data_IF_145434998795
#
_entry.id   IF_145434998795
#
_cell.length_a   1.000
_cell.length_b   1.000
_cell.length_c   1.000
_cell.angle_alpha   90.00
_cell.angle_beta   90.00
_cell.angle_gamma   90.00
#
_symmetry.space_group_name_H-M   'P 1'
#
loop_
_entity.id
_entity.type
_entity.pdbx_description
1 polymer ?
#
# COMPACT_ATOMS: atom_id res chain seq x y z
N UNK A 1 -43.22 -31.53 29.77
CA UNK A 1 -41.75 -32.17 29.07
C UNK A 1 -42.16 -30.85 27.59
N UNK A 2 -40.65 -30.43 27.11
CA UNK A 2 -40.12 -29.67 27.65
C UNK A 2 -39.77 -28.24 26.75
N UNK A 3 -38.94 -27.16 27.03
CA UNK A 3 -38.26 -26.64 26.87
C UNK A 3 -39.01 -25.42 25.53
N UNK A 4 -38.81 -24.19 26.21
CA UNK A 4 -38.75 -22.76 25.74
C UNK A 4 -38.28 -22.24 24.24
N UNK A 5 -38.36 -21.64 23.84
CA UNK A 5 -38.10 -20.30 23.18
C UNK A 5 -36.71 -20.11 21.98
N UNK A 6 -37.43 -19.48 20.78
CA UNK A 6 -36.66 -18.17 20.23
C UNK A 6 -37.26 -17.66 19.17
N UNK A 7 -37.86 -16.47 19.48
CA UNK A 7 -37.23 -15.19 18.75
C UNK A 7 -37.33 -15.51 17.00
N UNK A 8 -37.85 -14.16 16.20
CA UNK A 8 -37.97 -14.10 15.05
C UNK A 8 -36.99 -12.39 15.05
N UNK A 9 -36.26 -12.44 14.18
CA UNK A 9 -35.24 -11.29 13.36
C UNK A 9 -35.22 -11.24 12.26
N UNK A 10 -36.19 -10.65 11.59
CA UNK A 10 -35.33 -9.69 9.80
C UNK A 10 -34.33 -9.78 9.12
N UNK A 11 -35.08 -9.70 7.97
CA UNK A 11 -34.14 -9.27 6.30
C UNK A 11 -33.49 -8.01 6.71
N UNK A 12 -32.02 -8.06 6.16
CA UNK A 12 -31.25 -7.18 5.16
C UNK A 12 -30.57 -7.23 4.42
N UNK A 13 -31.07 -6.84 3.31
CA UNK A 13 -30.33 -6.68 1.86
C UNK A 13 -29.01 -5.74 2.40
N UNK A 14 -27.60 -5.92 1.30
CA UNK A 14 -26.75 -5.39 1.30
C UNK A 14 -25.88 -5.85 0.36
N UNK A 15 -26.05 -5.14 -1.00
CA UNK A 15 -24.98 -5.23 -1.96
C UNK A 15 -23.75 -4.98 -1.92
N UNK A 16 -22.74 -5.55 -1.70
CA UNK A 16 -21.32 -5.03 -1.29
C UNK A 16 -21.05 -4.37 -3.19
N UNK A 17 -21.22 -3.07 -3.20
CA UNK A 17 -20.12 -2.43 -3.85
C UNK A 17 -18.59 -2.87 -4.44
N UNK A 18 -18.36 -2.99 -5.48
CA UNK A 18 -16.80 -3.36 -5.04
C UNK A 18 -16.12 -1.65 -5.21
N UNK A 19 -16.18 -1.23 -4.03
CA UNK A 19 -14.87 -0.44 -3.53
C UNK A 19 -13.63 -0.94 -3.73
N UNK A 20 -12.68 -0.42 -4.64
CA UNK A 20 -11.23 -0.25 -4.69
C UNK A 20 -11.06 -0.32 -3.39
N UNK A 21 -11.05 -1.00 -2.29
CA UNK A 21 -10.39 -0.79 -1.08
C UNK A 21 -9.15 -1.04 -1.25
N UNK A 22 -8.65 -0.17 -0.43
CA UNK A 22 -6.69 -0.36 -0.04
C UNK A 22 -6.50 -1.08 0.74
N UNK A 23 -5.59 -1.90 0.82
CA UNK A 23 -5.31 -3.49 1.43
C UNK A 23 -5.88 -3.27 2.89
N UNK A 24 -6.53 -4.13 3.24
CA UNK A 24 -7.00 -4.63 4.77
C UNK A 24 -5.46 -5.00 5.41
N UNK A 25 -5.92 -3.75 7.06
CA UNK A 25 -4.59 -4.27 8.09
C UNK A 25 -4.52 -5.61 8.38
N UNK A 26 -3.25 -5.85 8.29
CA UNK A 26 -3.14 -7.94 8.57
C UNK A 26 -3.51 -7.68 10.30
N UNK A 27 -3.94 -8.99 10.48
CA UNK A 27 -4.69 -9.24 12.21
C UNK A 27 -4.65 -10.70 11.95
N UNK A 28 -4.35 -11.31 13.52
CA UNK A 28 -4.10 -12.43 13.68
C UNK A 28 -5.71 -13.02 14.12
N UNK A 29 -5.79 -14.38 14.25
CA UNK A 29 -7.03 -15.13 14.17
C UNK A 29 -7.88 -15.39 12.63
N UNK A 30 -7.03 -15.24 12.17
CA UNK A 30 -8.41 -14.95 10.34
C UNK A 30 -7.27 -15.58 9.35
N UNK A 31 -8.21 -16.35 8.82
CA UNK A 31 -7.47 -16.91 7.43
C UNK A 31 -7.31 -16.02 5.67
N UNK A 32 -6.73 -16.51 5.52
CA UNK A 32 -5.88 -15.50 4.54
C UNK A 32 -6.48 -16.30 3.21
N UNK A 33 -6.79 -16.12 1.73
CA UNK A 33 -6.63 -16.37 0.84
C UNK A 33 -5.29 -15.73 0.16
N UNK A 34 -4.67 -17.11 -0.77
CA UNK A 34 -3.71 -16.82 -1.78
C UNK A 34 -3.98 -15.52 -2.42
N UNK A 35 -3.10 -14.88 -3.02
CA UNK A 35 -3.40 -13.51 -3.59
C UNK A 35 -3.88 -12.61 -2.73
N UNK A 36 -4.56 -12.51 -1.41
CA UNK A 36 -5.07 -11.42 -0.63
C UNK A 36 -3.81 -10.13 -0.20
N UNK A 37 -4.69 -9.48 -0.46
CA UNK A 37 -3.49 -7.89 -0.19
C UNK A 37 -4.07 -7.46 1.51
N UNK A 38 -2.96 -7.25 2.01
CA UNK A 38 -3.10 -6.99 3.04
C UNK A 38 -1.79 -5.46 3.49
N UNK A 39 -1.65 -4.96 4.33
CA UNK A 39 -1.09 -3.61 4.92
C UNK A 39 -0.69 -4.32 6.29
N UNK A 40 0.78 -4.16 6.21
CA UNK A 40 1.57 -4.37 7.80
C UNK A 40 2.59 -3.09 7.96
N UNK A 41 2.92 -2.14 9.00
CA UNK A 41 3.87 -1.25 9.32
C UNK A 41 3.90 -0.26 8.12
N UNK A 42 2.63 0.01 7.03
CA UNK A 42 2.68 0.65 6.17
C UNK A 42 2.87 0.39 4.53
N UNK A 43 3.50 -1.01 4.63
CA UNK A 43 3.68 -1.56 3.57
C UNK A 43 2.72 -3.25 3.10
N UNK A 44 2.60 -2.68 1.84
CA UNK A 44 1.17 -3.78 1.18
C UNK A 44 2.17 -5.54 0.86
N UNK A 45 1.60 -6.33 1.44
CA UNK A 45 1.75 -7.83 1.41
C UNK A 45 1.22 -8.57 0.42
N UNK A 46 0.80 -9.07 -0.11
CA UNK A 46 0.45 -10.47 -0.70
C UNK A 46 0.72 -11.58 -0.06
N UNK A 47 -0.60 -12.39 0.40
CA UNK A 47 -0.34 -14.07 0.46
C UNK A 47 0.36 -14.33 -0.60
N UNK A 48 1.16 -15.68 -0.35
CA UNK A 48 1.37 -16.37 -1.46
C UNK A 48 0.56 -17.41 -1.03
N UNK A 49 0.28 -17.92 0.01
CA UNK A 49 -0.57 -19.21 0.02
C UNK A 49 -1.97 -18.95 1.15
N UNK A 50 -2.92 -20.27 0.55
CA UNK A 50 -3.81 -19.33 1.46
C UNK A 50 -3.54 -20.16 3.07
N UNK A 51 -4.00 -19.26 4.16
CA UNK A 51 -3.51 -19.70 5.70
C UNK A 51 -4.36 -18.99 6.48
N UNK A 52 -4.39 -19.95 7.40
CA UNK A 52 -4.80 -18.70 9.11
C UNK A 52 -3.72 -18.58 9.57
N UNK A 53 -3.70 -17.39 9.94
CA UNK A 53 -2.65 -16.23 11.20
C UNK A 53 -2.90 -17.00 12.14
N UNK A 54 -2.81 -18.15 12.97
CA UNK A 54 -3.26 -18.10 14.37
C UNK A 54 -2.79 -17.60 15.07
N UNK A 55 -3.66 -16.86 16.29
CA UNK A 55 -2.96 -16.17 17.05
C UNK A 55 -1.87 -16.40 18.22
N UNK A 56 -0.83 -15.39 18.24
CA UNK A 56 0.55 -15.70 18.71
C UNK A 56 1.54 -16.82 17.72
N UNK A 57 1.30 -16.91 16.54
CA UNK A 57 2.24 -17.80 16.06
C UNK A 57 2.86 -16.94 15.14
N UNK A 58 2.97 -15.62 15.46
CA UNK A 58 3.47 -14.42 14.79
C UNK A 58 3.94 -14.71 13.22
N UNK A 59 3.00 -15.31 12.48
CA UNK A 59 3.18 -15.46 11.20
C UNK A 59 2.38 -14.12 10.39
N UNK A 60 3.14 -12.76 10.81
CA UNK A 60 3.24 -11.52 10.22
C UNK A 60 3.73 -11.51 9.12
N UNK A 61 3.34 -10.42 7.83
CA UNK A 61 3.75 -10.00 6.66
C UNK A 61 5.58 -9.83 6.86
N UNK A 62 6.21 -9.60 8.17
CA UNK A 62 7.46 -9.49 8.02
C UNK A 62 8.46 -10.66 8.33
N UNK A 63 7.58 -11.34 9.28
CA UNK A 63 8.24 -12.18 10.36
C UNK A 63 8.19 -13.80 9.35
N UNK A 64 6.81 -13.91 8.11
CA UNK A 64 6.59 -14.73 7.96
C UNK A 64 6.57 -15.27 6.50
N UNK A 65 8.15 -14.61 5.79
CA UNK A 65 7.97 -14.24 4.12
C UNK A 65 7.75 -15.47 3.28
N UNK A 66 7.46 -16.94 3.81
CA UNK A 66 6.71 -18.07 2.91
C UNK A 66 6.10 -18.12 2.80
N UNK A 67 4.70 -17.10 3.77
CA UNK A 67 3.24 -16.98 3.54
C UNK A 67 3.25 -15.89 3.27
N UNK A 68 3.87 -14.67 2.99
CA UNK A 68 3.60 -13.53 2.44
C UNK A 68 5.08 -12.72 1.38
N UNK A 69 4.22 -11.81 0.62
CA UNK A 69 4.99 -11.54 -0.61
C UNK A 69 4.90 -10.08 -0.29
N UNK A 70 6.59 -9.27 0.00
CA UNK A 70 5.98 -7.73 -0.13
C UNK A 70 5.62 -6.76 -1.57
N UNK A 71 4.56 -6.40 -1.64
CA UNK A 71 4.29 -6.07 -2.82
C UNK A 71 5.23 -4.44 -2.98
N UNK A 72 5.79 -5.28 -4.19
CA UNK A 72 6.89 -4.08 -4.87
C UNK A 72 5.81 -2.84 -4.78
N UNK A 73 6.26 -1.49 -4.06
CA UNK A 73 6.13 -0.47 -4.68
C UNK A 73 6.73 -0.56 -5.88
N UNK A 74 6.25 0.10 -7.32
CA UNK A 74 6.91 0.18 -8.65
C UNK A 74 7.86 1.63 -8.11
N UNK A 75 9.26 1.56 -7.55
CA UNK A 75 9.52 2.75 -7.72
C UNK A 75 10.15 3.29 -8.93
N UNK A 76 10.00 2.41 -10.01
CA UNK A 76 10.15 2.79 -11.39
C UNK A 76 9.19 4.06 -11.73
N UNK A 77 9.50 4.92 -12.15
CA UNK A 77 8.64 6.02 -12.87
C UNK A 77 7.69 5.58 -14.10
N UNK A 78 6.36 4.86 -14.08
CA UNK A 78 5.43 4.58 -15.18
C UNK A 78 6.25 5.43 -16.51
N UNK A 79 5.99 4.85 -17.53
CA UNK A 79 6.42 5.58 -18.75
C UNK A 79 5.82 7.11 -19.07
N UNK A 80 6.55 8.45 -18.90
CA UNK A 80 6.61 9.65 -18.60
C UNK A 80 7.73 10.05 -16.68
N UNK A 81 8.11 9.17 -17.09
CA UNK A 81 9.07 9.37 -15.49
C UNK A 81 9.88 10.40 -15.08
N UNK A 82 9.42 11.58 -15.88
CA UNK A 82 10.06 13.08 -14.95
C UNK A 82 9.37 14.00 -14.93
N UNK A 83 9.53 14.30 -13.61
CA UNK A 83 7.99 15.78 -13.17
C UNK A 83 8.39 16.60 -14.32
N UNK A 84 7.14 16.90 -14.68
CA UNK A 84 6.70 17.68 -15.49
C UNK A 84 5.65 18.62 -14.90
N UNK A 85 5.85 20.07 -15.42
CA UNK A 85 4.52 21.30 -14.94
C UNK A 85 3.27 21.05 -16.04
N UNK A 86 1.95 21.27 -14.75
CA UNK A 86 0.80 21.24 -15.41
C UNK A 86 0.03 19.83 -15.55
N UNK A 87 1.18 18.76 -14.85
CA UNK A 87 0.57 17.67 -14.62
C UNK A 87 0.33 17.38 -13.12
N UNK A 88 -1.21 16.53 -12.90
CA UNK A 88 -1.14 15.58 -11.67
C UNK A 88 -0.45 14.34 -11.32
N UNK A 89 -0.33 14.46 -10.01
CA UNK A 89 0.10 13.33 -9.45
C UNK A 89 -0.40 13.02 -8.43
N UNK A 90 -0.51 11.78 -8.21
CA UNK A 90 -0.91 11.13 -6.79
C UNK A 90 0.08 10.80 -6.23
N UNK A 91 -0.36 10.73 -4.66
CA UNK A 91 0.30 10.18 -3.03
C UNK A 91 0.79 9.12 -3.61
N UNK A 92 2.13 8.87 -3.20
CA UNK A 92 2.53 7.50 -3.30
C UNK A 92 3.49 7.78 -4.90
N UNK A 93 3.15 8.27 -5.94
CA UNK A 93 3.64 8.55 -7.29
C UNK A 93 5.31 8.49 -7.19
N UNK A 94 6.20 7.89 -8.04
CA UNK A 94 7.45 8.24 -8.37
C UNK A 94 7.58 9.35 -9.42
N UNK A 95 8.53 9.95 -9.35
CA UNK A 95 9.39 10.90 -10.49
C UNK A 95 10.60 11.11 -10.49
N UNK A 96 11.32 11.62 -11.46
CA UNK A 96 12.34 11.66 -12.02
C UNK A 96 12.64 13.25 -11.53
N UNK A 97 13.27 14.00 -10.87
CA UNK A 97 13.92 15.46 -11.20
C UNK A 97 15.17 15.54 -11.15
N UNK A 98 15.93 16.39 -11.92
CA UNK A 98 17.25 16.52 -12.09
C UNK A 98 18.36 15.15 -11.14
N UNK A 99 17.81 14.17 -11.98
CA UNK A 99 18.54 12.70 -11.80
C UNK A 99 18.16 11.57 -10.23
N UNK A 100 17.43 12.35 -9.59
CA UNK A 100 17.11 12.21 -8.24
C UNK A 100 15.70 11.67 -8.42
N UNK A 101 15.23 10.95 -7.90
CA UNK A 101 13.91 10.08 -7.63
C UNK A 101 12.88 10.60 -6.24
N UNK A 102 11.70 11.14 -6.36
CA UNK A 102 10.91 11.69 -5.54
C UNK A 102 9.38 10.60 -5.49
N UNK A 103 8.88 10.77 -4.31
CA UNK A 103 7.54 10.42 -4.06
C UNK A 103 6.91 11.48 -4.12
N UNK A 104 5.75 11.48 -4.52
CA UNK A 104 4.54 12.35 -4.24
C UNK A 104 3.84 11.89 -2.69
N UNK A 105 3.91 13.19 -1.85
CA UNK A 105 3.36 12.78 -0.72
C UNK A 105 1.80 12.89 -0.16
N UNK A 106 1.02 13.97 -1.32
CA UNK A 106 -0.03 14.17 -1.42
C UNK A 106 -0.70 14.02 -2.77
N UNK A 107 -1.64 13.85 -3.04
CA UNK A 107 -2.57 14.23 -4.22
C UNK A 107 -2.18 15.85 -4.61
N UNK A 108 -1.92 15.98 -5.88
CA UNK A 108 -1.88 18.13 -5.96
C UNK A 108 -1.75 17.46 -7.63
N UNK A 109 -1.82 18.58 -8.29
CA UNK A 109 -1.09 19.10 -9.90
C UNK A 109 -0.38 19.78 -9.50
N UNK A 110 0.83 20.16 -9.91
CA UNK A 110 1.79 20.80 -10.89
C UNK A 110 1.89 22.08 -11.37
N UNK A 111 0.66 23.13 -10.23
CA UNK A 111 0.18 24.41 -11.18
C UNK A 111 1.36 25.42 -12.14
N UNK A 112 1.38 25.91 -13.34
CA UNK A 112 2.22 26.10 -14.18
C UNK A 112 2.47 27.39 -13.38
N UNK A 113 3.83 27.89 -13.36
CA UNK A 113 4.20 29.03 -12.66
C UNK A 113 4.70 28.71 -11.11
N UNK A 114 3.94 27.72 -10.30
CA UNK A 114 3.96 28.06 -8.90
C UNK A 114 5.17 27.49 -8.10
N UNK A 115 6.14 26.64 -9.46
CA UNK A 115 7.45 25.99 -8.87
C UNK A 115 7.66 25.36 -7.80
N UNK A 116 6.27 24.02 -7.95
CA UNK A 116 6.53 23.30 -7.11
C UNK A 116 6.82 22.09 -7.81
N UNK A 117 8.50 21.86 -7.53
CA UNK A 117 9.07 20.78 -8.69
C UNK A 117 9.32 20.40 -6.81
N UNK A 118 10.37 19.11 -7.64
CA UNK A 118 10.47 18.09 -6.02
C UNK A 118 11.59 18.67 -5.64
N UNK A 119 12.14 19.39 -5.41
CA UNK A 119 13.58 20.59 -4.46
C UNK A 119 12.52 21.29 -4.45
N UNK A 120 12.01 22.06 -4.52
CA UNK A 120 11.37 23.56 -4.03
C UNK A 120 10.29 22.93 -2.89
N UNK A 121 9.18 22.10 -3.09
CA UNK A 121 7.82 21.74 -2.84
C UNK A 121 8.21 20.48 -1.39
N UNK A 122 9.05 20.61 -0.89
CA UNK A 122 9.16 19.23 0.57
C UNK A 122 7.88 19.00 1.07
N UNK A 123 6.82 19.34 0.96
CA UNK A 123 5.46 19.43 1.29
C UNK A 123 4.56 18.24 0.72
N UNK A 124 5.07 18.82 -0.60
CA UNK A 124 4.88 17.61 -1.58
C UNK A 124 5.08 16.18 -2.33
N UNK A 125 6.70 16.57 -1.98
CA UNK A 125 7.65 15.84 -2.68
C UNK A 125 8.48 15.58 -1.74
N UNK A 126 9.13 13.75 -1.39
CA UNK A 126 10.19 13.18 -0.57
C UNK A 126 11.00 12.98 -1.38
N UNK A 127 12.53 12.74 -1.40
CA UNK A 127 13.33 12.21 -2.03
C UNK A 127 13.28 10.83 -1.68
N UNK A 128 13.25 9.82 -2.82
CA UNK A 128 13.71 8.45 -2.53
C UNK A 128 15.47 8.30 -2.11
N UNK A 129 15.61 7.78 -1.04
CA UNK A 129 16.90 8.12 -1.15
C UNK A 129 17.27 6.16 -0.86
N UNK A 130 18.01 5.75 -2.16
CA UNK A 130 18.22 4.30 -2.49
C UNK A 130 19.09 3.37 -1.41
N UNK A 131 18.93 4.16 -0.50
CA UNK A 131 19.87 3.69 0.64
C UNK A 131 19.87 2.21 1.10
N UNK A 132 20.37 1.31 0.45
CA UNK A 132 20.32 -0.10 0.57
C UNK A 132 21.25 -1.04 -0.91
N UNK A 133 22.37 0.28 -1.41
CA UNK A 133 22.96 -0.61 -1.42
C UNK A 133 24.45 -0.31 -1.54
N UNK A 134 25.73 -1.30 -1.17
CA UNK A 134 26.44 -1.47 -0.37
C UNK A 134 27.88 -0.66 -1.51
N UNK A 135 28.04 0.90 -0.66
CA UNK A 135 28.74 1.21 -2.19
C UNK A 135 30.31 -0.15 -2.22
N UNK A 136 30.20 -0.18 -3.39
CA UNK A 136 31.63 -0.77 -3.51
C UNK A 136 32.70 0.05 -3.49
N UNK A 137 33.32 -0.21 -2.28
CA UNK A 137 34.61 0.38 -2.40
C UNK A 137 35.88 0.37 -3.44
N UNK A 138 36.88 1.27 -3.75
CA UNK A 138 37.96 1.58 -4.72
C UNK A 138 38.78 0.95 -4.10
#
# INVERSE_FOLDING_TARGET
MGRASRVLLLLLLGGVSALALAAQPWREGRHYSAGERVSYHGRDYVARQGHEAAKGANWNPEAAASLWEPVQQNLRPEPGGSWQEGRHYRKGQFVSYQGRVYRALQDHEAVKGANWNPRQAPSLWEPVDDGKQPRLGK
#
